data_IF_518505896204
#
_entry.id   IF_518505896204
#
_cell.length_a   1.000
_cell.length_b   1.000
_cell.length_c   1.000
_cell.angle_alpha   90.00
_cell.angle_beta   90.00
_cell.angle_gamma   90.00
#
_symmetry.space_group_name_H-M   'P 1'
#
loop_
_entity.id
_entity.type
_entity.pdbx_description
1 polymer ?
#
# COMPACT_ATOMS: atom_id res chain seq x y z
N UNK A 1 24.78 -5.54 9.71
CA UNK A 1 25.41 -5.21 8.14
C UNK A 1 24.87 -4.01 7.98
N UNK A 2 25.14 -3.08 7.14
CA UNK A 2 24.75 -1.85 6.79
C UNK A 2 24.93 -2.15 5.16
N UNK A 3 23.41 -2.12 4.88
CA UNK A 3 23.54 -2.63 3.65
C UNK A 3 23.67 -0.76 3.36
N UNK A 4 24.82 -0.38 2.64
CA UNK A 4 24.90 0.44 1.55
C UNK A 4 24.16 0.69 0.18
N UNK A 5 22.80 0.73 0.61
CA UNK A 5 22.12 1.20 -0.55
C UNK A 5 22.51 2.01 -1.98
N UNK A 6 23.11 1.58 -2.83
CA UNK A 6 23.61 2.64 -3.89
C UNK A 6 22.28 3.63 -3.98
N UNK A 7 22.43 4.98 -4.07
CA UNK A 7 21.51 5.89 -4.39
C UNK A 7 20.13 5.78 -5.25
N UNK A 8 20.87 4.44 -6.19
CA UNK A 8 20.17 4.36 -7.67
C UNK A 8 19.25 3.42 -7.09
N UNK A 9 19.54 2.44 -5.90
CA UNK A 9 18.44 1.62 -5.54
C UNK A 9 17.48 2.00 -4.84
N UNK A 10 17.99 2.99 -3.85
CA UNK A 10 16.99 4.13 -3.16
C UNK A 10 15.70 4.52 -4.23
N UNK A 11 16.32 5.51 -5.03
CA UNK A 11 15.47 6.19 -5.85
C UNK A 11 14.31 4.59 -6.37
N UNK A 12 14.81 3.72 -7.01
CA UNK A 12 14.00 2.89 -7.50
C UNK A 12 12.85 2.34 -6.76
N UNK A 13 13.41 2.15 -5.41
CA UNK A 13 12.38 1.73 -4.30
C UNK A 13 11.25 2.72 -3.90
N UNK A 14 11.61 3.67 -3.81
CA UNK A 14 10.88 4.60 -3.59
C UNK A 14 9.90 4.69 -4.65
N UNK A 15 9.87 5.12 -5.88
CA UNK A 15 9.01 5.09 -7.05
C UNK A 15 7.99 3.84 -6.97
N UNK A 16 8.67 2.41 -6.83
CA UNK A 16 7.84 1.56 -6.48
C UNK A 16 6.96 1.54 -5.46
N UNK A 17 7.34 2.12 -4.15
CA UNK A 17 6.75 1.97 -2.69
C UNK A 17 5.28 3.41 -3.85
N UNK A 18 5.85 4.39 -3.77
CA UNK A 18 5.20 5.53 -4.22
C UNK A 18 4.03 5.14 -5.26
N UNK A 19 4.44 4.00 -5.95
CA UNK A 19 2.95 3.49 -7.30
C UNK A 19 2.30 2.71 -6.43
N UNK A 20 2.47 2.30 -5.49
CA UNK A 20 1.85 1.42 -4.78
C UNK A 20 1.06 2.40 -3.89
N UNK A 21 1.57 3.29 -3.41
CA UNK A 21 0.34 4.27 -2.73
C UNK A 21 -0.58 4.58 -3.02
N UNK A 22 -0.17 5.43 -4.82
CA UNK A 22 -1.12 5.90 -5.91
C UNK A 22 -1.69 4.90 -5.84
N UNK A 23 -1.83 3.83 -6.36
CA UNK A 23 -2.43 2.90 -6.94
C UNK A 23 -4.13 2.24 -5.58
N UNK A 24 -3.58 1.99 -4.39
CA UNK A 24 -4.09 2.07 -3.41
C UNK A 24 -4.72 3.48 -3.14
N UNK A 25 -4.70 4.53 -2.97
CA UNK A 25 -5.24 5.92 -3.16
C UNK A 25 -6.27 5.91 -4.39
N UNK A 26 -6.17 5.57 -5.48
CA UNK A 26 -6.75 6.03 -6.49
C UNK A 26 -8.07 4.52 -6.34
N UNK A 27 -7.97 3.33 -5.99
CA UNK A 27 -9.08 2.14 -5.75
C UNK A 27 -9.55 2.48 -4.14
N UNK A 28 -9.70 3.18 -3.45
CA UNK A 28 -9.99 3.70 -2.26
C UNK A 28 -11.16 4.91 -2.64
N UNK A 29 -10.44 6.32 -3.42
CA UNK A 29 -11.55 7.19 -4.36
C UNK A 29 -12.77 6.15 -5.10
N UNK A 30 -12.23 5.74 -6.15
CA UNK A 30 -12.94 4.52 -6.89
C UNK A 30 -14.39 4.04 -6.32
N UNK A 31 -13.69 3.23 -5.01
CA UNK A 31 -14.62 2.39 -4.31
C UNK A 31 -15.62 3.73 -3.42
N UNK A 32 -14.96 4.30 -3.03
CA UNK A 32 -15.72 5.79 -2.12
C UNK A 32 -16.89 6.31 -3.21
N UNK A 33 -16.33 6.58 -4.71
CA UNK A 33 -17.72 7.27 -5.19
C UNK A 33 -18.71 6.25 -5.80
N UNK A 34 -18.25 4.80 -6.15
CA UNK A 34 -19.30 3.91 -6.45
C UNK A 34 -20.26 3.58 -4.86
N UNK A 35 -19.56 3.57 -3.95
CA UNK A 35 -20.90 3.40 -2.50
C UNK A 35 -21.54 4.09 -2.40
N UNK A 36 -21.23 5.71 -3.05
CA UNK A 36 -22.12 7.28 -2.31
C UNK A 36 -21.46 7.31 -1.15
N UNK A 37 -19.91 7.43 -1.06
CA UNK A 37 -19.54 7.38 0.57
C UNK A 37 -18.05 8.29 0.43
N UNK A 38 -17.78 9.30 1.38
CA UNK A 38 -16.70 10.05 1.01
C UNK A 38 -15.81 9.41 1.26
N UNK A 39 -14.67 9.14 0.33
CA UNK A 39 -13.66 8.50 0.72
C UNK A 39 -12.40 8.68 1.98
N UNK A 40 -12.65 10.04 2.08
CA UNK A 40 -11.55 11.16 3.04
C UNK A 40 -11.26 10.83 4.33
N UNK A 41 -12.33 10.16 5.24
CA UNK A 41 -11.86 9.05 6.44
C UNK A 41 -10.94 7.73 5.90
N UNK A 42 -11.06 7.14 5.03
CA UNK A 42 -10.03 6.03 4.96
C UNK A 42 -8.83 6.53 4.44
N UNK A 43 -9.31 7.82 3.66
CA UNK A 43 -7.65 8.58 2.79
C UNK A 43 -7.15 8.96 4.15
N UNK A 44 -7.44 9.39 5.27
CA UNK A 44 -6.91 9.91 5.95
C UNK A 44 -5.87 9.04 7.31
N UNK A 45 -7.19 7.76 7.45
CA UNK A 45 -6.84 6.56 8.53
C UNK A 45 -5.28 5.95 7.09
N UNK A 46 -5.33 6.03 6.22
CA UNK A 46 -4.45 5.14 5.65
C UNK A 46 -3.31 6.05 5.96
N UNK A 47 -3.24 7.54 5.35
CA UNK A 47 -2.19 8.08 6.00
C UNK A 47 -1.88 8.54 6.88
N UNK A 48 -2.29 7.84 7.84
CA UNK A 48 -1.83 8.20 9.13
C UNK A 48 -1.18 6.68 9.73
N UNK A 49 -1.10 6.08 8.51
CA UNK A 49 -0.32 4.74 9.30
C UNK A 49 1.63 4.79 9.23
N UNK A 50 1.89 4.39 10.08
CA UNK A 50 3.48 4.40 10.48
C UNK A 50 4.25 4.26 9.28
N UNK A 51 3.64 2.50 8.81
CA UNK A 51 3.97 2.34 7.46
C UNK A 51 4.19 3.24 6.47
N UNK A 52 3.59 4.68 6.19
CA UNK A 52 4.39 5.33 5.31
C UNK A 52 4.91 6.32 5.02
N UNK A 53 5.55 6.53 6.36
CA UNK A 53 6.89 7.29 6.54
C UNK A 53 8.20 6.69 6.04
N UNK A 54 8.01 5.19 5.18
CA UNK A 54 9.64 4.40 4.66
C UNK A 54 10.12 5.12 4.20
N UNK A 55 11.29 5.53 5.24
CA UNK A 55 12.41 6.11 4.54
C UNK A 55 13.41 4.88 3.78
N UNK A 56 13.63 4.51 2.26
CA UNK A 56 14.01 3.53 1.68
C UNK A 56 15.57 3.15 2.23
N UNK A 57 15.65 3.69 3.82
CA UNK A 57 17.32 3.06 4.29
C UNK A 57 16.21 1.83 5.57
N UNK A 58 15.19 1.99 5.97
CA UNK A 58 14.36 1.12 6.71
C UNK A 58 13.82 -0.20 5.91
N UNK A 59 14.23 -1.19 5.93
CA UNK A 59 14.10 -2.50 6.02
C UNK A 59 13.16 -3.15 6.56
N UNK A 60 12.50 -2.67 7.94
CA UNK A 60 12.03 -2.95 8.50
C UNK A 60 10.01 -2.86 8.18
N UNK A 61 10.27 -1.55 7.58
CA UNK A 61 9.13 -0.90 7.05
C UNK A 61 8.59 -2.06 5.85
N UNK A 62 9.30 -2.98 5.30
CA UNK A 62 9.14 -3.89 4.00
C UNK A 62 8.39 -4.71 5.28
N UNK A 63 9.03 -5.51 5.72
CA UNK A 63 8.53 -6.18 6.79
C UNK A 63 7.01 -6.41 7.07
N UNK A 64 6.64 -4.89 7.34
CA UNK A 64 5.61 -4.53 7.73
C UNK A 64 4.59 -4.64 7.09
N UNK A 65 4.58 -3.76 5.75
CA UNK A 65 3.98 -3.73 4.49
C UNK A 65 3.56 -5.55 4.13
N UNK A 66 4.77 -6.40 4.28
CA UNK A 66 4.72 -7.47 4.13
C UNK A 66 3.46 -8.64 4.89
N UNK A 67 3.52 -8.09 6.05
CA UNK A 67 3.07 -8.77 6.43
C UNK A 67 1.68 -8.27 7.92
N UNK A 68 1.73 -7.24 7.59
CA UNK A 68 0.70 -6.36 8.24
C UNK A 68 -0.33 -5.59 7.88
N UNK A 69 0.09 -4.96 6.85
CA UNK A 69 -0.60 -4.10 6.06
C UNK A 69 -2.28 -4.73 5.34
N UNK A 70 -1.70 -5.52 4.39
CA UNK A 70 -2.95 -6.24 3.59
C UNK A 70 -4.08 -6.19 4.57
N UNK A 71 -5.02 -6.62 5.66
CA UNK A 71 -5.46 -6.54 6.88
C UNK A 71 -6.21 -5.46 7.09
N UNK A 72 -5.52 -4.10 7.22
CA UNK A 72 -6.04 -2.87 7.92
C UNK A 72 -6.39 -2.43 6.15
N UNK A 73 -5.97 -2.63 4.97
CA UNK A 73 -6.50 -2.42 3.73
C UNK A 73 -7.79 -3.40 3.62
N UNK A 74 -8.12 -4.25 3.62
CA UNK A 74 -9.51 -4.83 3.51
C UNK A 74 -10.43 -4.13 4.45
N UNK A 75 -9.79 -3.55 5.94
CA UNK A 75 -10.69 -3.15 6.40
C UNK A 75 -11.62 -1.61 6.36
N UNK A 76 -10.64 -0.84 5.50
CA UNK A 76 -11.16 0.22 5.19
C UNK A 76 -11.72 0.00 4.00
N UNK A 77 -11.43 -0.54 3.20
CA UNK A 77 -12.29 -1.11 1.96
C UNK A 77 -13.76 -1.97 3.21
N UNK A 78 -13.67 -2.26 3.43
CA UNK A 78 -15.22 -3.01 4.51
C UNK A 78 -15.77 -1.70 4.79
N UNK A 79 -15.06 -0.69 5.50
CA UNK A 79 -15.55 0.61 5.91
C UNK A 79 -16.54 1.14 4.71
N UNK A 80 -15.88 1.54 3.43
CA UNK A 80 -16.66 1.54 2.23
C UNK A 80 -18.10 0.69 1.76
N UNK A 81 -18.45 -0.34 2.58
CA UNK A 81 -19.38 -1.25 2.27
C UNK A 81 -19.18 -2.07 1.58
N UNK A 82 -17.90 -2.17 1.13
CA UNK A 82 -17.30 -3.22 0.03
C UNK A 82 -16.77 -4.63 0.73
N UNK A 83 -17.46 -5.77 -0.05
CA UNK A 83 -17.68 -7.24 1.34
C UNK A 83 -16.01 -7.40 1.17
N UNK A 84 -16.08 -8.11 2.48
CA UNK A 84 -14.71 -8.34 2.62
C UNK A 84 -13.85 -9.71 1.91
N UNK A 85 -14.53 -10.45 1.19
CA UNK A 85 -14.25 -10.82 -0.30
C UNK A 85 -14.12 -10.45 -0.74
N UNK A 86 -14.83 -9.23 -1.36
CA UNK A 86 -14.21 -8.43 -2.87
C UNK A 86 -13.23 -7.77 -2.14
N UNK A 87 -12.66 -7.14 -1.27
CA UNK A 87 -11.47 -6.58 -0.24
C UNK A 87 -10.71 -6.96 -0.46
N UNK A 88 -10.67 -8.31 -0.63
CA UNK A 88 -9.39 -9.64 -0.55
C UNK A 88 -8.93 -9.39 -1.32
N UNK A 89 -9.94 -9.84 -2.54
CA UNK A 89 -9.25 -9.77 -3.75
C UNK A 89 -8.87 -8.44 -4.71
N UNK A 90 -9.25 -7.28 -4.18
CA UNK A 90 -8.55 -6.14 -5.09
C UNK A 90 -7.44 -5.93 -3.91
N UNK A 91 -6.90 -5.90 -2.54
CA UNK A 91 -5.50 -5.91 -2.06
C UNK A 91 -5.12 -6.62 -2.45
N UNK A 92 -5.21 -8.09 -2.26
CA UNK A 92 -4.61 -9.06 -2.90
C UNK A 92 -3.50 -9.10 -4.74
N UNK A 93 -4.46 -8.20 -5.20
CA UNK A 93 -4.13 -7.76 -6.73
C UNK A 93 -3.09 -7.14 -6.73
N UNK A 94 -3.06 -5.37 -5.68
CA UNK A 94 -2.56 -4.41 -5.77
C UNK A 94 -1.15 -4.90 -4.82
N UNK A 95 -1.44 -5.94 -3.93
CA UNK A 95 0.10 -6.45 -3.27
C UNK A 95 0.79 -7.26 -4.14
N UNK A 96 -0.03 -8.15 -4.69
CA UNK A 96 0.96 -8.94 -5.87
C UNK A 96 1.81 -8.09 -7.13
N UNK A 97 0.95 -7.42 -7.77
CA UNK A 97 1.70 -6.13 -8.38
C UNK A 97 2.74 -5.45 -7.75
N UNK A 98 2.83 -5.27 -6.55
CA UNK A 98 4.00 -4.26 -5.50
C UNK A 98 4.89 -5.46 -5.31
N UNK A 99 4.56 -6.96 -5.03
CA UNK A 99 5.60 -7.85 -5.07
C UNK A 99 6.70 -8.16 -6.20
N UNK A 100 5.63 -8.30 -7.30
CA UNK A 100 6.26 -8.63 -8.42
C UNK A 100 7.10 -7.48 -9.05
N UNK A 101 6.40 -6.14 -9.02
CA UNK A 101 7.61 -4.94 -9.44
C UNK A 101 8.46 -4.84 -8.49
N UNK A 102 8.65 -5.48 -7.02
CA UNK A 102 9.64 -5.47 -6.29
C UNK A 102 10.78 -6.55 -6.61
N UNK A 103 10.14 -7.67 -7.13
CA UNK A 103 11.04 -8.67 -7.25
C UNK A 103 11.77 -8.77 -8.46
N UNK A 104 11.44 -7.99 -9.31
CA UNK A 104 11.77 -7.57 -10.81
C UNK A 104 14.05 -6.47 -10.63
N UNK A 105 13.55 -5.97 -9.43
CA UNK A 105 14.50 -4.97 -8.91
C UNK A 105 15.44 -5.04 -7.63
N UNK A 106 15.48 -6.21 -7.38
CA UNK A 106 16.07 -7.06 -6.78
C UNK A 106 17.43 -7.41 -6.92
#
# INVERSE_FOLDING_TARGET
>A
MHLIFCFKRHSVMHQILQSYQNHLFSKLCKAGELADKDPTPMLRRLSSFSCWTISSSNWSSYALIQSCLPTMFIDLFVDLSISRQSAMKVVAAIHNNFIQKLRKRI
#
